data_IF_923660888576
#
_entry.id   IF_923660888576
#
_cell.length_a   1.000
_cell.length_b   1.000
_cell.length_c   1.000
_cell.angle_alpha   90.00
_cell.angle_beta   90.00
_cell.angle_gamma   90.00
#
_symmetry.space_group_name_H-M   'P 1'
#
loop_
_entity.id
_entity.type
_entity.pdbx_description
1 polymer ?
#
# COMPACT_ATOMS: atom_id res chain seq x y z
N UNK A 1 -29.61 16.12 4.57
CA UNK A 1 -29.80 14.67 5.26
C UNK A 1 -28.13 14.19 5.77
N UNK A 2 -27.52 14.47 6.51
CA UNK A 2 -26.16 14.13 6.65
C UNK A 2 -26.41 12.71 6.88
N UNK A 3 -25.53 12.07 6.23
CA UNK A 3 -25.05 10.58 5.65
C UNK A 3 -24.84 9.89 7.02
N UNK A 4 -25.18 9.53 8.05
CA UNK A 4 -24.49 8.84 8.98
C UNK A 4 -23.92 7.97 8.52
N UNK A 5 -22.63 7.33 9.15
CA UNK A 5 -20.90 6.42 8.51
C UNK A 5 -22.25 5.37 8.31
N UNK A 6 -22.10 4.85 6.94
CA UNK A 6 -22.51 3.01 6.77
C UNK A 6 -21.87 1.94 7.20
N UNK A 7 -22.49 1.89 8.89
CA UNK A 7 -21.20 1.07 8.89
C UNK A 7 -20.97 -0.22 8.50
N UNK A 8 -22.44 -0.42 7.31
CA UNK A 8 -22.27 -2.06 7.24
C UNK A 8 -20.90 -2.29 5.95
N UNK A 9 -20.73 -0.96 5.13
CA UNK A 9 -20.06 -0.39 4.14
C UNK A 9 -18.33 -0.46 4.55
N UNK A 10 -18.56 0.40 5.61
CA UNK A 10 -17.23 0.20 6.82
C UNK A 10 -16.95 -1.29 6.93
N UNK A 11 -17.45 -2.42 7.64
CA UNK A 11 -17.54 -3.39 8.06
C UNK A 11 -16.95 -4.02 6.53
N UNK A 12 -17.78 -3.65 5.71
CA UNK A 12 -16.97 -4.20 4.37
C UNK A 12 -15.65 -4.06 3.47
N UNK A 13 -15.42 -2.40 3.73
CA UNK A 13 -13.95 -1.96 3.87
C UNK A 13 -13.06 -2.75 4.57
N UNK A 14 -13.23 -2.99 5.95
CA UNK A 14 -12.08 -3.49 6.66
C UNK A 14 -12.01 -4.80 6.58
N UNK A 15 -13.11 -5.98 5.95
CA UNK A 15 -12.95 -7.07 5.75
C UNK A 15 -11.75 -7.14 4.61
N UNK A 16 -12.15 -6.85 3.23
CA UNK A 16 -12.02 -6.38 1.97
C UNK A 16 -10.45 -6.66 2.29
N UNK A 17 -10.02 -5.28 2.78
CA UNK A 17 -8.34 -4.89 3.54
C UNK A 17 -7.69 -5.97 4.23
N UNK A 18 -8.57 -6.65 4.99
CA UNK A 18 -7.50 -7.51 5.97
C UNK A 18 -7.54 -8.98 5.51
N UNK A 19 -8.18 -9.09 4.62
CA UNK A 19 -8.27 -10.51 3.39
C UNK A 19 -7.33 -10.36 2.59
N UNK A 20 -6.77 -9.21 1.91
CA UNK A 20 -5.89 -8.75 1.16
C UNK A 20 -4.55 -8.91 1.99
N UNK A 21 -4.42 -8.18 3.25
CA UNK A 21 -3.12 -7.70 3.79
C UNK A 21 -2.83 -9.37 3.93
N UNK A 22 -3.69 -10.37 4.75
CA UNK A 22 -3.32 -11.91 5.03
C UNK A 22 -3.22 -12.79 3.94
N UNK A 23 -3.65 -12.08 2.08
CA UNK A 23 -3.19 -12.90 1.37
C UNK A 23 -1.30 -12.80 1.41
N UNK A 24 -1.17 -11.60 1.63
CA UNK A 24 0.02 -10.86 0.89
C UNK A 24 1.06 -11.36 2.01
N UNK A 25 0.42 -11.47 3.36
CA UNK A 25 1.20 -12.26 4.95
C UNK A 25 1.78 -13.54 4.73
N UNK A 26 0.32 -14.06 4.06
CA UNK A 26 0.35 -15.70 4.07
C UNK A 26 1.67 -16.01 2.58
N UNK A 27 1.56 -15.34 1.26
CA UNK A 27 2.40 -15.57 0.69
C UNK A 27 3.86 -15.20 1.08
N UNK A 28 4.02 -14.25 1.48
CA UNK A 28 5.57 -13.53 2.56
C UNK A 28 5.66 -14.88 3.24
N UNK A 29 4.98 -15.88 3.90
CA UNK A 29 5.36 -16.79 4.89
C UNK A 29 5.64 -18.46 4.19
N UNK A 30 4.95 -18.24 3.33
CA UNK A 30 5.05 -19.47 2.13
C UNK A 30 6.65 -19.31 1.99
N UNK A 31 6.43 -18.47 0.83
CA UNK A 31 8.28 -17.81 0.50
C UNK A 31 9.46 -18.10 1.35
N UNK A 32 9.12 -17.29 2.74
CA UNK A 32 10.11 -18.13 4.19
C UNK A 32 10.57 -19.06 4.08
N UNK A 33 8.98 -20.10 4.30
CA UNK A 33 9.34 -21.28 4.80
C UNK A 33 9.92 -21.96 3.79
N UNK A 34 10.12 -21.51 2.47
CA UNK A 34 10.58 -22.58 1.18
C UNK A 34 12.12 -21.81 1.09
N UNK A 35 12.40 -21.29 1.20
CA UNK A 35 13.71 -20.63 1.61
C UNK A 35 14.15 -19.56 0.27
N UNK A 36 12.94 -18.91 -0.24
CA UNK A 36 12.61 -18.25 -1.02
C UNK A 36 13.23 -17.06 -0.34
N UNK A 37 13.06 -16.58 0.40
CA UNK A 37 13.31 -15.06 1.10
C UNK A 37 14.64 -15.29 2.30
N UNK A 38 15.47 -14.54 2.80
CA UNK A 38 16.36 -14.38 3.85
C UNK A 38 15.67 -14.65 4.87
N UNK A 39 16.15 -14.66 5.91
CA UNK A 39 15.66 -14.36 7.63
C UNK A 39 15.29 -13.28 7.70
N UNK A 40 13.81 -13.10 8.59
CA UNK A 40 14.03 -11.49 9.08
C UNK A 40 14.96 -11.18 9.85
N UNK A 41 15.11 -9.66 9.60
CA UNK A 41 16.60 -9.43 10.03
C UNK A 41 17.84 -9.69 9.91
N UNK A 42 17.84 -10.60 8.66
CA UNK A 42 19.46 -10.82 7.93
C UNK A 42 20.14 -9.80 7.77
N UNK A 43 21.54 -10.20 7.59
CA UNK A 43 22.16 -8.46 7.37
C UNK A 43 22.22 -8.94 5.51
N UNK A 44 22.20 -8.21 4.99
CA UNK A 44 22.02 -8.07 3.56
C UNK A 44 23.32 -8.41 2.92
N UNK A 45 24.08 -9.13 2.08
CA UNK A 45 25.23 -9.82 1.57
C UNK A 45 26.24 -8.19 1.52
N UNK A 46 26.84 -7.99 1.68
CA UNK A 46 28.01 -7.39 1.17
C UNK A 46 27.42 -5.86 1.73
N UNK A 47 26.85 -5.41 2.60
CA UNK A 47 26.32 -4.40 3.57
C UNK A 47 26.37 -4.13 4.81
N UNK A 48 26.08 -3.19 5.47
CA UNK A 48 25.33 -3.76 7.09
C UNK A 48 23.88 -3.22 6.92
N UNK A 49 23.26 -3.23 6.11
CA UNK A 49 21.25 -3.07 5.74
C UNK A 49 21.25 -4.47 6.61
N UNK A 50 19.63 -4.03 7.01
CA UNK A 50 19.10 -5.49 7.71
C UNK A 50 17.93 -5.78 6.87
N UNK A 51 17.54 -7.13 6.51
CA UNK A 51 16.84 -7.72 5.41
C UNK A 51 14.87 -7.29 6.48
N UNK A 52 14.22 -6.65 5.15
CA UNK A 52 13.06 -6.21 6.40
C UNK A 52 11.88 -6.73 5.52
N UNK A 53 10.75 -7.51 6.41
CA UNK A 53 9.33 -8.26 6.03
C UNK A 53 8.55 -6.58 6.21
N UNK A 54 7.55 -7.46 5.89
CA UNK A 54 6.10 -6.41 5.74
C UNK A 54 5.72 -5.99 6.91
N UNK A 55 5.88 -6.60 8.33
CA UNK A 55 5.92 -6.21 9.92
C UNK A 55 7.06 -5.38 10.55
N UNK A 56 7.93 -5.13 9.40
CA UNK A 56 9.06 -4.30 9.80
C UNK A 56 8.96 -2.76 9.43
N UNK A 57 7.93 -2.89 8.57
CA UNK A 57 7.80 -1.35 8.41
C UNK A 57 6.75 -0.71 9.41
N UNK A 58 7.31 -0.21 9.97
CA UNK A 58 6.22 -0.08 11.61
C UNK A 58 5.32 0.95 10.98
N UNK A 59 5.47 2.17 10.46
CA UNK A 59 4.71 3.19 10.01
C UNK A 59 3.63 2.63 8.39
N UNK A 60 4.35 2.29 7.52
CA UNK A 60 3.54 2.09 6.10
C UNK A 60 2.87 0.55 6.55
N UNK A 61 3.41 -0.40 6.96
CA UNK A 61 2.62 -1.27 7.61
C UNK A 61 1.38 -1.11 8.24
N UNK A 62 1.31 -0.43 9.48
CA UNK A 62 0.43 -0.12 9.98
C UNK A 62 -0.79 0.75 9.71
N UNK A 63 0.05 1.93 7.99
CA UNK A 63 -0.64 2.59 7.41
C UNK A 63 -1.49 1.97 6.64
N UNK A 64 -1.39 0.88 5.53
CA UNK A 64 -2.17 -0.16 5.22
C UNK A 64 -3.13 -1.11 5.62
N UNK A 65 -2.79 -1.14 7.10
CA UNK A 65 -3.69 -2.19 7.85
C UNK A 65 -4.57 -1.29 8.36
N UNK A 66 -4.55 -0.27 8.99
CA UNK A 66 -5.38 0.75 9.54
C UNK A 66 -6.04 1.52 9.14
N UNK A 67 -5.89 2.48 7.85
CA UNK A 67 -6.07 3.94 7.19
C UNK A 67 -6.62 3.25 6.37
N UNK A 68 -6.09 2.55 5.54
CA UNK A 68 -6.69 1.42 4.30
C UNK A 68 -8.14 1.70 4.25
N UNK A 69 -8.61 0.70 5.33
CA UNK A 69 -10.15 0.68 5.27
C UNK A 69 -11.20 1.54 5.56
N UNK A 70 -10.55 2.72 5.97
CA UNK A 70 -11.29 4.04 6.56
C UNK A 70 -11.28 4.92 4.74
N UNK A 71 -9.97 4.88 3.83
CA UNK A 71 -9.82 5.33 2.40
C UNK A 71 -11.07 4.33 1.42
N UNK A 72 -10.97 3.33 1.71
CA UNK A 72 -11.69 2.20 0.72
C UNK A 72 -13.21 2.12 1.19
N UNK A 73 -13.35 2.52 2.43
CA UNK A 73 -14.82 2.91 2.79
C UNK A 73 -14.99 4.18 2.12
N UNK A 74 -14.52 4.98 2.14
CA UNK A 74 -15.25 6.17 1.40
C UNK A 74 -15.48 6.30 -0.07
N UNK A 75 -14.80 5.22 -0.96
CA UNK A 75 -14.40 5.42 -2.28
C UNK A 75 -16.11 3.94 -2.50
N UNK A 76 -16.38 2.90 -1.31
CA UNK A 76 -17.65 2.72 -1.88
C UNK A 76 -18.43 2.78 -1.46
N UNK A 77 -18.50 4.22 -0.27
CA UNK A 77 -19.88 4.55 0.05
C UNK A 77 -20.21 6.11 -1.17
N UNK A 78 -19.00 6.13 -1.51
CA UNK A 78 -19.16 7.10 -2.83
C UNK A 78 -19.81 6.60 -4.01
N UNK A 79 -19.45 5.33 -4.49
CA UNK A 79 -20.08 4.29 -5.25
C UNK A 79 -20.80 4.05 -4.91
N UNK A 80 -21.79 3.60 -3.88
CA UNK A 80 -23.04 3.12 -3.49
C UNK A 80 -24.18 4.10 -3.44
N UNK A 81 -23.92 4.93 -3.06
CA UNK A 81 -24.69 6.55 -2.82
C UNK A 81 -25.03 7.71 -3.89
N UNK A 82 -23.75 8.03 -4.50
CA UNK A 82 -23.47 9.17 -5.15
C UNK A 82 -23.06 8.68 -6.72
N UNK A 83 -22.76 7.14 -6.98
CA UNK A 83 -21.81 7.10 -8.52
C UNK A 83 -21.32 7.78 -9.32
N UNK A 84 -19.91 7.00 -9.48
CA UNK A 84 -19.08 7.90 -10.36
C UNK A 84 -19.86 7.96 -11.62
N UNK A 85 -19.02 8.75 -12.54
CA UNK A 85 -19.45 8.56 -13.38
C UNK A 85 -18.53 7.42 -14.19
N UNK A 86 -19.85 6.92 -15.42
CA UNK A 86 -19.11 5.58 -16.15
C UNK A 86 -17.44 6.02 -16.94
N UNK A 87 -17.57 7.28 -17.33
CA UNK A 87 -15.90 7.86 -17.99
C UNK A 87 -14.81 7.60 -16.68
N UNK A 88 -15.32 7.09 -15.35
CA UNK A 88 -14.25 7.33 -14.53
C UNK A 88 -13.29 6.21 -14.21
N UNK A 89 -13.90 4.67 -14.63
CA UNK A 89 -13.56 3.41 -14.62
C UNK A 89 -12.60 3.15 -15.62
N UNK A 90 -12.70 3.55 -17.17
CA UNK A 90 -11.14 3.29 -17.80
C UNK A 90 -10.03 4.11 -16.89
N UNK A 91 -10.26 5.30 -16.74
CA UNK A 91 -9.25 5.96 -15.91
C UNK A 91 -8.58 5.49 -14.67
N UNK A 92 -9.37 4.92 -13.49
CA UNK A 92 -9.35 4.50 -12.39
C UNK A 92 -7.98 3.24 -12.98
N UNK A 93 -9.09 2.31 -13.56
CA UNK A 93 -7.65 1.22 -14.26
C UNK A 93 -6.18 1.88 -15.03
N UNK A 94 -6.48 2.85 -15.70
CA UNK A 94 -4.87 3.41 -15.85
C UNK A 94 -4.22 3.78 -14.89
N UNK A 95 -4.59 4.52 -14.13
CA UNK A 95 -3.83 5.20 -12.85
C UNK A 95 -3.34 3.85 -12.01
N UNK A 96 -4.37 2.67 -11.67
CA UNK A 96 -3.92 1.70 -11.06
C UNK A 96 -2.81 0.83 -11.80
N UNK A 97 -2.70 0.94 -12.97
CA UNK A 97 -1.71 -0.14 -13.99
C UNK A 97 -0.66 0.95 -13.94
N UNK A 98 -0.24 2.27 -14.02
CA UNK A 98 0.88 3.55 -14.31
C UNK A 98 1.33 3.45 -13.01
N UNK A 99 0.73 3.53 -11.70
CA UNK A 99 1.25 3.37 -10.16
C UNK A 99 1.96 2.36 -10.24
N UNK A 100 1.10 0.83 -10.99
CA UNK A 100 2.22 -0.35 -10.41
C UNK A 100 3.52 -0.75 -11.28
N UNK A 101 3.39 -0.07 -12.65
CA UNK A 101 4.76 0.32 -13.51
C UNK A 101 5.66 1.00 -12.79
N UNK A 102 5.21 2.23 -12.62
CA UNK A 102 6.23 3.09 -11.97
C UNK A 102 6.53 2.39 -10.57
N UNK A 103 5.93 2.12 -9.84
CA UNK A 103 6.52 1.48 -8.08
C UNK A 103 7.32 -0.09 -8.52
N UNK A 104 6.95 -0.70 -9.27
CA UNK A 104 7.93 -1.46 -9.95
C UNK A 104 9.25 -1.51 -10.64
N UNK A 105 8.96 -0.35 -11.24
CA UNK A 105 10.33 0.09 -12.07
C UNK A 105 11.29 0.65 -10.63
N UNK A 106 10.86 1.79 -9.74
CA UNK A 106 11.27 1.72 -8.18
C UNK A 106 12.07 0.40 -7.82
N UNK A 107 11.43 -0.56 -7.44
CA UNK A 107 11.71 -1.70 -6.55
C UNK A 107 12.70 -2.53 -7.24
N UNK A 108 12.52 -2.65 -8.48
CA UNK A 108 13.15 -3.52 -9.50
C UNK A 108 14.76 -2.76 -9.59
N UNK A 109 14.96 -1.57 -9.23
CA UNK A 109 16.10 -0.80 -9.51
C UNK A 109 17.36 -1.39 -8.98
N UNK A 110 18.12 -1.30 -9.64
CA UNK A 110 19.84 -1.93 -9.39
C UNK A 110 20.06 -1.25 -7.92
N UNK A 111 20.01 -0.09 -7.21
CA UNK A 111 20.12 0.20 -6.34
C UNK A 111 19.01 0.35 -5.29
N UNK A 112 18.04 -0.65 -5.52
CA UNK A 112 16.71 -0.79 -4.38
C UNK A 112 17.33 -1.75 -3.50
N UNK A 113 17.04 -1.92 -1.97
CA UNK A 113 17.63 -2.15 -0.74
C UNK A 113 16.14 -3.68 -0.85
N UNK A 114 17.35 -4.62 -0.78
CA UNK A 114 16.63 -6.22 -0.74
C UNK A 114 15.56 -6.09 0.41
N UNK A 115 14.08 -6.66 0.09
CA UNK A 115 13.24 -6.37 1.32
C UNK A 115 12.20 -7.96 0.82
N UNK A 116 11.27 -8.13 1.75
CA UNK A 116 10.41 -9.39 1.17
C UNK A 116 9.84 -9.57 0.19
N UNK A 117 9.39 -8.16 -0.06
CA UNK A 117 8.90 -8.35 -1.65
C UNK A 117 9.67 -8.06 -2.87
N UNK A 118 10.79 -7.50 -2.92
CA UNK A 118 11.78 -7.41 -3.87
C UNK A 118 13.53 -8.29 -3.34
N UNK A 119 13.17 -9.89 -3.33
CA UNK A 119 13.95 -10.20 -2.36
C UNK A 119 15.51 -9.81 -2.68
N UNK A 120 16.28 -9.82 -4.01
CA UNK A 120 17.33 -9.66 -4.82
C UNK A 120 17.29 -8.43 -6.03
N UNK A 121 17.95 -8.03 -6.42
CA UNK A 121 17.98 -6.55 -7.36
C UNK A 121 17.34 -7.41 -8.77
N UNK A 122 16.39 -6.63 -8.96
CA UNK A 122 15.73 -7.12 -10.29
C UNK A 122 14.67 -8.18 -10.29
N UNK A 123 14.65 -8.75 -8.75
CA UNK A 123 13.59 -9.93 -8.66
C UNK A 123 12.45 -9.27 -8.25
N UNK A 124 11.14 -10.05 -8.21
CA UNK A 124 9.99 -9.56 -7.51
C UNK A 124 9.50 -11.02 -6.82
N UNK A 125 9.32 -11.20 -5.19
CA UNK A 125 8.39 -12.26 -4.48
C UNK A 125 7.44 -12.40 -5.35
N UNK A 126 6.69 -13.72 -4.90
CA UNK A 126 5.37 -13.54 -4.73
C UNK A 126 4.50 -12.55 -4.10
N UNK A 127 4.53 -12.05 -2.84
CA UNK A 127 4.17 -11.60 -1.60
C UNK A 127 4.43 -10.28 -2.70
N UNK A 128 5.81 -9.66 -3.14
CA UNK A 128 5.93 -8.00 -4.01
C UNK A 128 4.48 -8.43 -5.18
N UNK A 129 4.36 -8.74 -5.60
CA UNK A 129 3.49 -8.88 -6.88
C UNK A 129 2.39 -8.77 -6.15
N UNK A 130 1.60 -9.38 -5.38
CA UNK A 130 0.41 -9.44 -4.50
C UNK A 130 0.01 -7.76 -3.72
N UNK A 131 1.32 -7.46 -3.30
CA UNK A 131 1.69 -5.98 -3.05
C UNK A 131 1.20 -4.88 -4.13
N UNK A 132 2.13 -5.20 -5.22
CA UNK A 132 1.74 -4.27 -6.06
C UNK A 132 0.62 -4.04 -6.41
N UNK A 133 0.19 -4.78 -6.55
CA UNK A 133 -1.66 -4.87 -7.10
C UNK A 133 -2.29 -4.18 -6.10
N UNK A 134 -1.93 -4.47 -4.67
CA UNK A 134 -2.54 -3.80 -3.52
C UNK A 134 -2.65 -2.17 -3.69
N UNK A 135 -1.09 -2.09 -4.07
CA UNK A 135 -0.71 -0.47 -4.23
C UNK A 135 -1.24 0.19 -5.11
N UNK A 136 -1.22 -0.27 -6.23
CA UNK A 136 -2.03 0.32 -7.62
C UNK A 136 -3.62 0.49 -7.30
N UNK A 137 -3.88 -0.42 -7.17
CA UNK A 137 -5.59 -0.47 -7.00
C UNK A 137 -6.00 0.67 -5.54
N UNK A 138 -4.98 0.64 -4.52
CA UNK A 138 -5.40 1.39 -3.76
C UNK A 138 -5.22 3.28 -4.10
N UNK A 139 -3.92 2.94 -4.76
CA UNK A 139 -3.50 4.51 -5.39
C UNK A 139 -5.07 5.10 -5.96
N UNK A 140 -5.44 4.44 -6.87
CA UNK A 140 -6.68 4.44 -7.52
C UNK A 140 -7.96 4.63 -6.62
N UNK A 141 -8.65 4.07 -6.07
CA UNK A 141 -8.76 4.23 -4.84
C UNK A 141 -8.93 5.65 -4.27
N UNK A 142 -7.85 5.91 -3.85
CA UNK A 142 -7.00 7.38 -3.38
C UNK A 142 -7.78 8.56 -4.14
N UNK A 143 -7.04 8.32 -5.13
CA UNK A 143 -7.32 9.42 -6.82
C UNK A 143 -8.79 9.50 -6.67
N UNK A 144 -10.03 8.28 -6.74
CA UNK A 144 -11.23 8.62 -6.69
C UNK A 144 -11.63 9.13 -5.76
N UNK A 145 -11.52 9.07 -4.33
CA UNK A 145 -11.93 9.65 -3.28
C UNK A 145 -11.34 10.66 -3.15
N UNK A 146 -10.36 11.01 -3.73
CA UNK A 146 -10.23 13.25 -3.67
C UNK A 146 -10.49 13.60 -4.75
N UNK A 147 -10.57 13.39 -5.92
CA UNK A 147 -11.81 13.48 -6.69
C UNK A 147 -13.41 13.31 -6.24
N UNK A 148 -13.76 12.87 -6.19
CA UNK A 148 -15.17 13.05 -5.09
C UNK A 148 -15.34 14.29 -4.52
N UNK A 149 -14.50 14.27 -3.58
CA UNK A 149 -14.13 14.87 -2.41
C UNK A 149 -14.38 16.90 -3.14
N UNK A 150 -13.20 16.93 -4.01
CA UNK A 150 -13.09 18.22 -4.86
C UNK A 150 -14.21 19.07 -5.08
N UNK A 151 -15.27 17.59 -6.26
CA UNK A 151 -16.29 17.63 -6.73
C UNK A 151 -17.56 18.10 -6.44
N UNK A 152 -17.76 17.24 -5.13
CA UNK A 152 -19.28 17.01 -4.23
C UNK A 152 -18.59 16.52 -3.03
N UNK A 153 -18.55 17.81 -2.14
CA UNK A 153 -17.85 17.82 -0.51
C UNK A 153 -18.95 16.87 0.38
N UNK A 154 -19.07 16.09 1.03
CA UNK A 154 -19.63 15.37 1.81
C UNK A 154 -18.51 15.15 3.31
N UNK A 155 -19.06 15.98 4.18
CA UNK A 155 -18.15 16.55 5.44
C UNK A 155 -18.07 15.37 6.05
N UNK A 156 -18.47 14.15 6.29
CA UNK A 156 -18.22 12.99 7.31
C UNK A 156 -16.92 12.06 6.34
N UNK A 157 -17.70 11.57 5.22
CA UNK A 157 -16.71 10.99 4.22
C UNK A 157 -15.60 11.43 4.25
N UNK A 158 -15.53 12.97 3.63
CA UNK A 158 -14.16 13.84 3.65
C UNK A 158 -13.31 14.42 4.35
N UNK A 159 -13.68 14.63 5.83
CA UNK A 159 -12.59 14.94 6.79
C UNK A 159 -12.34 13.35 6.94
N UNK A 160 -13.10 12.22 7.08
CA UNK A 160 -12.28 11.26 7.23
C UNK A 160 -11.03 10.35 6.53
N UNK A 161 -11.55 11.04 4.72
CA UNK A 161 -10.77 10.87 3.69
C UNK A 161 -8.97 11.67 4.25
N UNK A 162 -9.43 12.87 4.58
CA UNK A 162 -8.11 13.68 4.71
C UNK A 162 -7.16 13.51 6.09
N UNK A 163 -7.89 12.97 7.20
CA UNK A 163 -7.77 12.63 8.21
C UNK A 163 -6.71 11.41 7.69
N UNK A 164 -7.21 10.50 7.51
CA UNK A 164 -6.43 9.20 6.73
C UNK A 164 -5.43 9.52 6.21
N UNK A 165 -5.33 10.69 5.15
CA UNK A 165 -4.07 10.78 3.71
C UNK A 165 -3.14 11.33 4.92
N UNK A 166 -3.89 12.33 6.17
CA UNK A 166 -2.53 13.19 6.42
C UNK A 166 -1.87 12.10 7.80
N UNK A 167 -2.07 11.18 8.48
CA UNK A 167 -1.72 10.26 9.44
C UNK A 167 -0.75 9.00 7.98
N UNK A 168 -1.23 8.70 6.89
CA UNK A 168 -0.52 7.89 6.59
C UNK A 168 0.78 8.75 6.01
N UNK A 169 1.17 9.95 5.54
CA UNK A 169 1.99 10.81 5.05
C UNK A 169 2.70 10.63 6.37
N UNK A 170 2.46 11.28 7.75
CA UNK A 170 3.22 11.20 8.70
C UNK A 170 3.64 9.80 8.77
N UNK A 171 3.29 8.65 8.74
CA UNK A 171 3.83 7.33 8.40
C UNK A 171 4.70 7.10 7.77
N UNK A 172 4.87 7.85 6.29
CA UNK A 172 6.04 7.39 5.36
C UNK A 172 6.62 8.42 5.71
N UNK A 173 6.62 9.30 6.02
CA UNK A 173 7.65 10.55 6.98
C UNK A 173 8.75 9.82 7.64
N UNK A 174 8.01 9.03 8.54
CA UNK A 174 8.61 8.14 9.70
C UNK A 174 9.66 6.93 8.91
N UNK A 175 8.90 6.18 8.11
CA UNK A 175 9.74 5.01 7.61
C UNK A 175 10.99 5.46 6.79
N UNK A 176 10.93 6.97 6.13
CA UNK A 176 12.29 7.62 5.10
C UNK A 176 13.18 7.67 6.45
N UNK A 177 12.69 8.18 7.66
CA UNK A 177 13.65 9.08 8.55
C UNK A 177 14.61 7.36 9.49
N UNK A 178 13.51 6.55 9.71
CA UNK A 178 14.19 4.98 9.93
C UNK A 178 15.15 4.34 8.88
N UNK A 179 14.80 5.14 7.74
CA UNK A 179 15.95 4.68 6.56
C UNK A 179 15.29 3.32 5.90
N UNK A 180 14.17 2.96 6.08
CA UNK A 180 13.88 2.26 5.88
C UNK A 180 13.44 1.63 4.15
N UNK A 181 13.55 3.04 3.26
CA UNK A 181 13.01 3.20 2.03
C UNK A 181 15.46 3.51 1.43
N UNK A 182 15.85 3.15 2.44
CA UNK A 182 17.55 3.60 1.89
C UNK A 182 17.68 3.12 0.74
N UNK A 183 18.52 3.61 -0.12
CA UNK A 183 19.18 3.08 -1.38
C UNK A 183 20.64 1.63 -0.77
N UNK A 184 20.15 0.57 -1.43
CA UNK A 184 21.30 -0.47 -1.51
C UNK A 184 22.93 0.27 -0.93
N UNK A 185 23.71 0.40 0.06
CA UNK A 185 24.96 1.19 0.34
C UNK A 185 25.71 -0.43 0.86
N UNK A 186 26.36 -0.62 -0.33
CA UNK A 186 27.77 -1.32 -0.74
C UNK A 186 28.79 -1.11 0.72
N UNK A 187 29.69 -2.21 1.15
CA UNK A 187 30.52 -1.63 1.68
C UNK A 187 31.59 -1.56 0.57
N UNK A 188 32.02 -0.47 0.44
CA UNK A 188 33.10 0.35 -0.22
C UNK A 188 34.50 -0.61 0.34
N UNK A 189 35.22 -1.13 -0.59
CA UNK A 189 36.56 -1.65 0.12
C UNK A 189 37.48 -0.66 -0.45
#
# INVERSE_FOLDING_TARGET
>A
MEALLDWKLLVIAIVINTVYVLVILFAQRVESNSGKLMKRHDIIPGTHQIFLYWQDFTTQAGGNSLLMPFILYVFIWKTAHQSFPPSIWPWLIGVAIIDMILFATMCLAKNHKPDWGYPSQGKMSVGGFLHLLYHGSYMAIILASLYSVVIDWEVVPGILLITCLAIYLVFAQLDYRFGYFEKLKKITQ
#
